data_IF_638976373789
#
_entry.id   IF_638976373789
#
_cell.length_a   1.000
_cell.length_b   1.000
_cell.length_c   1.000
_cell.angle_alpha   90.00
_cell.angle_beta   90.00
_cell.angle_gamma   90.00
#
_symmetry.space_group_name_H-M   'P 1'
#
loop_
_entity.id
_entity.type
_entity.pdbx_description
1 polymer ?
#
# COMPACT_ATOMS: atom_id res chain seq x y z
N UNK A 1 24.48 -20.88 -11.47
CA UNK A 1 23.57 -20.84 -12.63
C UNK A 1 22.60 -22.23 -12.81
N UNK A 2 23.11 -23.52 -12.81
CA UNK A 2 22.95 -24.87 -12.87
C UNK A 2 22.11 -25.17 -11.57
N UNK A 3 21.68 -24.99 -10.69
CA UNK A 3 21.51 -24.89 -9.25
C UNK A 3 20.10 -23.96 -9.30
N UNK A 4 19.96 -22.95 -9.79
CA UNK A 4 18.51 -22.00 -10.35
C UNK A 4 18.22 -22.36 -11.00
N UNK A 5 18.43 -23.09 -11.86
CA UNK A 5 18.16 -24.03 -13.17
C UNK A 5 17.33 -24.78 -12.64
N UNK A 6 17.69 -26.17 -12.00
CA UNK A 6 16.84 -27.08 -11.45
C UNK A 6 16.32 -26.54 -10.22
N UNK A 7 16.34 -25.42 -9.48
CA UNK A 7 14.85 -24.69 -8.45
C UNK A 7 13.93 -24.64 -9.72
N UNK A 8 14.07 -23.78 -10.52
CA UNK A 8 13.03 -23.25 -11.36
C UNK A 8 12.12 -24.52 -11.82
N UNK A 9 12.87 -25.53 -12.76
CA UNK A 9 12.03 -26.75 -12.87
C UNK A 9 11.31 -27.76 -11.90
N UNK A 10 11.95 -27.56 -10.63
CA UNK A 10 11.13 -28.24 -9.54
C UNK A 10 9.46 -27.22 -9.56
N UNK A 11 10.00 -26.08 -9.25
CA UNK A 11 8.75 -25.00 -8.79
C UNK A 11 8.09 -25.12 -10.32
N UNK A 12 8.66 -25.74 -11.74
CA UNK A 12 7.37 -25.72 -12.37
C UNK A 12 6.86 -26.50 -12.66
N UNK A 13 7.56 -28.01 -12.28
CA UNK A 13 7.24 -29.59 -11.99
C UNK A 13 5.97 -29.25 -11.01
N UNK A 14 6.22 -28.82 -10.09
CA UNK A 14 5.14 -28.04 -8.57
C UNK A 14 3.93 -27.75 -8.99
N UNK A 15 3.86 -26.58 -9.52
CA UNK A 15 3.04 -25.84 -10.02
C UNK A 15 2.49 -26.60 -11.05
N UNK A 16 2.56 -27.14 -12.24
CA UNK A 16 2.03 -28.21 -13.56
C UNK A 16 1.58 -29.65 -12.54
N UNK A 17 1.58 -30.00 -11.44
CA UNK A 17 1.27 -30.80 -10.63
C UNK A 17 -0.11 -30.15 -9.84
N UNK A 18 0.29 -28.95 -9.12
CA UNK A 18 -1.03 -28.10 -9.14
C UNK A 18 -1.78 -27.86 -9.67
N UNK A 19 -1.33 -27.11 -11.11
CA UNK A 19 -2.75 -27.04 -12.17
C UNK A 19 -3.42 -28.07 -12.75
N UNK A 20 -2.93 -29.78 -12.65
CA UNK A 20 -3.45 -30.57 -13.14
C UNK A 20 -4.41 -31.01 -11.90
N UNK A 21 -4.41 -30.99 -10.82
CA UNK A 21 -4.98 -31.64 -9.10
C UNK A 21 -6.06 -30.57 -9.13
N UNK A 22 -6.09 -28.86 -9.76
CA UNK A 22 -6.91 -28.67 -9.46
C UNK A 22 -8.09 -28.63 -10.59
N UNK A 23 -7.70 -28.48 -11.66
CA UNK A 23 -7.90 -29.23 -12.56
C UNK A 23 -8.89 -30.50 -12.33
N UNK A 24 -8.24 -31.69 -11.99
CA UNK A 24 -9.09 -32.80 -11.17
C UNK A 24 -10.48 -32.36 -10.54
N UNK A 25 -9.76 -31.66 -9.40
CA UNK A 25 -11.04 -31.18 -8.13
C UNK A 25 -12.01 -30.50 -8.51
N UNK A 26 -11.49 -29.46 -10.09
CA UNK A 26 -12.69 -28.82 -10.74
C UNK A 26 -13.44 -29.68 -11.37
N UNK A 27 -13.13 -30.94 -11.86
CA UNK A 27 -13.88 -31.75 -12.47
C UNK A 27 -14.66 -32.62 -11.66
N UNK A 28 -14.43 -32.73 -10.44
CA UNK A 28 -14.67 -33.65 -9.48
C UNK A 28 -16.07 -32.61 -8.86
N UNK A 29 -16.20 -31.63 -8.48
CA UNK A 29 -16.94 -30.43 -8.25
C UNK A 29 -17.79 -30.40 -8.98
N UNK A 30 -17.47 -30.53 -10.58
CA UNK A 30 -19.01 -30.29 -11.43
C UNK A 30 -19.44 -31.70 -11.75
N UNK A 31 -18.85 -32.83 -11.12
CA UNK A 31 -19.35 -34.33 -11.30
C UNK A 31 -20.49 -34.15 -9.97
N UNK A 32 -20.05 -33.89 -8.63
CA UNK A 32 -20.83 -33.24 -7.77
C UNK A 32 -22.21 -32.80 -8.02
N UNK A 33 -22.21 -31.70 -8.38
CA UNK A 33 -23.03 -30.58 -8.91
C UNK A 33 -23.85 -31.02 -9.67
N UNK A 34 -23.80 -32.16 -10.63
CA UNK A 34 -24.46 -33.07 -11.84
C UNK A 34 -25.50 -33.76 -10.74
N UNK A 35 -24.68 -34.41 -10.18
CA UNK A 35 -25.13 -35.49 -8.97
C UNK A 35 -26.47 -34.45 -8.40
N UNK A 36 -25.89 -33.85 -7.43
CA UNK A 36 -26.69 -32.84 -6.90
C UNK A 36 -27.97 -32.13 -7.64
N UNK A 37 -27.89 -31.79 -8.79
CA UNK A 37 -28.73 -31.90 -9.35
C UNK A 37 -29.80 -32.48 -10.00
N UNK A 38 -29.39 -33.68 -10.11
CA UNK A 38 -29.96 -35.29 -10.75
C UNK A 38 -30.87 -35.52 -9.75
N UNK A 39 -30.47 -35.40 -8.43
CA UNK A 39 -31.40 -35.73 -7.18
C UNK A 39 -32.19 -34.95 -6.71
N UNK A 40 -31.51 -33.65 -6.70
CA UNK A 40 -32.77 -32.71 -6.51
C UNK A 40 -34.31 -32.58 -7.44
N UNK A 41 -34.04 -32.97 -9.05
CA UNK A 41 -34.69 -32.99 -10.20
C UNK A 41 -35.74 -34.53 -9.50
N UNK A 42 -34.74 -35.89 -8.92
CA UNK A 42 -35.79 -36.86 -8.64
C UNK A 42 -36.62 -36.34 -7.39
N UNK A 43 -36.05 -35.61 -6.26
CA UNK A 43 -36.79 -35.06 -5.46
C UNK A 43 -37.84 -34.17 -5.64
N UNK A 44 -37.73 -33.43 -6.43
CA UNK A 44 -39.27 -32.69 -7.26
C UNK A 44 -39.92 -33.38 -7.74
N UNK A 45 -39.64 -33.92 -8.77
CA UNK A 45 -40.66 -35.29 -9.22
C UNK A 45 -41.25 -36.35 -7.96
N UNK A 46 -40.85 -36.80 -7.04
CA UNK A 46 -41.72 -37.63 -6.11
C UNK A 46 -42.36 -36.62 -5.15
N UNK A 47 -41.88 -35.78 -5.25
CA UNK A 47 -42.71 -34.59 -4.08
C UNK A 47 -43.52 -34.09 -5.13
N UNK A 48 -44.08 -33.94 -6.36
CA UNK A 48 -44.99 -33.96 -7.52
C UNK A 48 -45.93 -34.63 -7.46
N UNK A 49 -45.19 -35.68 -7.12
CA UNK A 49 -46.16 -37.27 -7.14
C UNK A 49 -46.58 -37.59 -5.85
N UNK A 50 -46.04 -37.30 -5.10
CA UNK A 50 -46.50 -37.16 -3.87
C UNK A 50 -47.67 -36.66 -3.35
N UNK A 51 -47.63 -35.09 -3.67
CA UNK A 51 -48.86 -34.57 -3.61
C UNK A 51 -49.92 -34.65 -4.61
N UNK A 52 -49.51 -35.23 -6.03
CA UNK A 52 -50.70 -35.65 -6.60
C UNK A 52 -51.38 -37.38 -6.24
N UNK A 53 -50.71 -38.01 -5.38
CA UNK A 53 -51.42 -38.92 -4.73
C UNK A 53 -52.32 -38.43 -3.49
N UNK A 54 -51.77 -37.72 -2.79
CA UNK A 54 -52.31 -37.26 -2.15
C UNK A 54 -53.31 -36.47 -1.96
N UNK A 55 -53.36 -35.62 -3.23
CA UNK A 55 -55.11 -34.89 -3.90
C UNK A 55 -55.82 -36.07 -4.00
N UNK A 56 -55.67 -36.95 -4.91
CA UNK A 56 -56.07 -38.29 -5.57
C UNK A 56 -56.79 -39.24 -4.08
N UNK A 57 -56.27 -39.31 -3.23
CA UNK A 57 -55.97 -39.61 -1.47
C UNK A 57 -57.35 -39.09 -1.03
N UNK A 58 -57.21 -38.02 -0.61
CA UNK A 58 -58.79 -36.85 -0.02
C UNK A 58 -59.90 -36.87 -1.35
N UNK A 59 -59.70 -36.86 -2.35
CA UNK A 59 -60.50 -37.06 -3.34
C UNK A 59 -61.80 -38.52 -3.00
N UNK A 60 -61.03 -39.38 -2.76
CA UNK A 60 -61.31 -40.99 -2.15
C UNK A 60 -61.77 -41.02 -1.23
N UNK A 61 -61.54 -40.34 -0.55
CA UNK A 61 -62.26 -39.90 1.25
C UNK A 61 -63.24 -39.23 1.15
N UNK A 62 -63.09 -38.40 0.36
CA UNK A 62 -64.71 -37.42 0.43
C UNK A 62 -65.47 -38.25 -0.50
N UNK A 63 -65.33 -38.88 -1.36
CA UNK A 63 -66.29 -40.11 -2.02
C UNK A 63 -66.77 -41.17 -0.96
N UNK A 64 -65.85 -41.57 -0.33
CA UNK A 64 -66.43 -42.21 0.58
C UNK A 64 -66.88 -42.15 1.80
N UNK A 65 -67.11 -40.87 1.99
CA UNK A 65 -67.80 -40.18 3.26
C UNK A 65 -68.89 -39.61 2.92
N UNK A 66 -69.33 -39.08 1.24
CA UNK A 66 -70.80 -39.09 0.71
C UNK A 66 -71.36 -40.31 0.24
N UNK A 67 -70.51 -41.61 0.04
CA UNK A 67 -71.37 -42.79 -0.27
C UNK A 67 -71.62 -43.40 1.19
N UNK A 68 -71.06 -43.57 2.53
CA UNK A 68 -71.56 -43.11 3.83
C UNK A 68 -72.08 -42.96 4.10
N UNK A 69 -72.35 -41.54 3.99
CA UNK A 69 -73.51 -40.67 3.87
C UNK A 69 -75.30 -41.11 3.48
N UNK A 70 -74.83 -41.84 1.99
CA UNK A 70 -76.00 -42.20 1.35
C UNK A 70 -76.22 -43.46 1.64
N UNK A 71 -75.63 -44.17 2.34
CA UNK A 71 -75.96 -45.67 2.99
C UNK A 71 -76.58 -45.40 4.04
N UNK A 72 -76.13 -44.44 4.88
CA UNK A 72 -76.77 -44.65 6.36
C UNK A 72 -78.27 -43.46 5.81
N UNK A 73 -78.44 -42.63 4.97
CA UNK A 73 -79.85 -42.14 4.48
C UNK A 73 -80.71 -43.34 4.19
N UNK A 74 -79.88 -44.04 3.23
CA UNK A 74 -81.16 -45.61 2.69
C UNK A 74 -81.29 -45.91 4.00
N UNK A 75 -80.66 -46.94 4.49
CA UNK A 75 -80.66 -47.35 6.03
C UNK A 75 -81.83 -46.61 7.26
N UNK A 76 -81.66 -45.77 6.87
CA UNK A 76 -82.33 -44.91 7.88
C UNK A 76 -84.42 -45.01 6.98
N UNK A 77 -83.85 -44.84 5.95
CA UNK A 77 -85.15 -44.93 5.10
C UNK A 77 -85.90 -46.76 5.11
N UNK A 78 -85.09 -47.14 4.91
CA UNK A 78 -85.28 -48.35 4.71
C UNK A 78 -85.58 -49.44 6.30
N UNK A 79 -85.11 -49.01 7.06
CA UNK A 79 -85.98 -49.34 8.82
C UNK A 79 -86.93 -48.75 9.61
N UNK A 80 -87.17 -47.25 8.76
CA UNK A 80 -88.59 -47.00 8.68
C UNK A 80 -89.57 -47.44 8.03
N UNK A 81 -89.29 -48.19 6.68
CA UNK A 81 -90.59 -49.07 5.63
C UNK A 81 -90.66 -50.55 6.74
N UNK A 82 -89.54 -50.79 6.80
CA UNK A 82 -89.67 -52.41 8.24
C UNK A 82 -90.29 -52.19 9.02
N UNK A 83 -90.57 -51.46 9.88
CA UNK A 83 -91.40 -50.68 11.12
C UNK A 83 -92.54 -50.43 10.81
N UNK A 84 -93.03 -50.20 9.92
CA UNK A 84 -94.40 -50.02 9.18
C UNK A 84 -94.78 -51.15 8.57
N UNK A 85 -94.36 -52.58 8.31
CA UNK A 85 -95.00 -53.36 7.81
C UNK A 85 -95.64 -54.69 8.46
N UNK A 86 -94.86 -54.82 9.78
CA UNK A 86 -95.02 -55.96 10.89
C UNK A 86 -96.13 -56.28 11.95
N UNK A 87 -97.49 -55.67 11.10
CA UNK A 87 -98.84 -56.06 11.67
C UNK A 87 -100.08 -56.48 11.47
N UNK A 88 -100.52 -57.73 11.77
CA UNK A 88 -101.91 -58.49 11.27
C UNK A 88 -101.47 -59.76 10.38
N UNK A 89 -102.30 -60.49 10.26
CA UNK A 89 -103.63 -61.43 10.97
C UNK A 89 -103.34 -62.47 11.20
N UNK A 90 -104.17 -62.87 12.17
CA UNK A 90 -104.20 -64.65 12.81
C UNK A 90 -105.55 -64.68 12.63
N UNK A 91 -106.44 -64.99 11.48
CA UNK A 91 -108.01 -65.50 11.85
C UNK A 91 -108.04 -67.19 11.65
N UNK A 92 -108.59 -67.33 12.60
CA UNK A 92 -109.22 -68.98 12.88
C UNK A 92 -110.21 -69.01 12.46
N UNK A 93 -110.35 -70.03 11.92
CA UNK A 93 -112.24 -70.59 11.03
C UNK A 93 -112.45 -71.95 11.99
N UNK A 94 -113.56 -71.62 12.57
CA UNK A 94 -115.20 -71.66 13.13
C UNK A 94 -115.05 -73.19 12.68
N UNK A 95 -115.29 -74.00 13.79
CA UNK A 95 -115.81 -75.84 14.06
C UNK A 95 -117.58 -75.64 14.13
N UNK A 96 -117.66 -76.36 13.01
CA UNK A 96 -119.57 -76.45 12.81
C UNK A 96 -119.71 -77.67 12.39
N UNK A 97 -119.19 -79.02 12.29
CA UNK A 97 -119.33 -79.99 11.49
C UNK A 97 -118.83 -81.15 12.45
N UNK A 98 -119.75 -81.45 13.88
CA UNK A 98 -119.28 -82.56 14.75
C UNK A 98 -120.26 -83.33 15.58
N UNK A 99 -121.74 -83.19 14.59
CA UNK A 99 -122.96 -83.63 15.86
C UNK A 99 -123.56 -85.07 14.92
N UNK A 100 -122.84 -85.74 14.07
CA UNK A 100 -123.15 -87.33 14.06
C UNK A 100 -122.05 -88.52 13.93
N UNK A 101 -121.84 -89.55 15.11
CA UNK A 101 -121.02 -90.79 14.95
C UNK A 101 -119.90 -90.81 14.18
N UNK A 102 -118.64 -90.47 15.00
CA UNK A 102 -117.50 -90.80 14.47
C UNK A 102 -116.54 -90.76 15.47
N UNK A 103 -116.54 -91.09 16.62
CA UNK A 103 -115.52 -91.11 17.46
C UNK A 103 -114.42 -91.28 17.59
N UNK A 104 -113.99 -92.79 17.19
CA UNK A 104 -113.17 -93.57 16.53
C UNK A 104 -112.07 -93.38 15.87
N UNK A 105 -113.01 -92.28 14.34
CA UNK A 105 -112.00 -91.38 13.20
C UNK A 105 -111.68 -90.48 13.70
N UNK A 106 -112.33 -89.38 14.34
CA UNK A 106 -111.94 -88.35 14.97
C UNK A 106 -111.00 -88.48 16.16
N UNK A 107 -110.66 -89.70 17.20
CA UNK A 107 -109.29 -90.32 17.74
C UNK A 107 -108.49 -90.49 17.01
N UNK A 108 -108.51 -91.11 15.98
CA UNK A 108 -107.49 -91.15 14.97
C UNK A 108 -106.86 -90.00 14.60
N UNK A 109 -107.94 -89.23 13.91
CA UNK A 109 -107.34 -88.09 13.89
C UNK A 109 -106.29 -86.63 14.46
N UNK A 110 -107.29 -87.20 15.44
CA UNK A 110 -106.65 -85.95 17.02
C UNK A 110 -105.12 -87.25 16.90
N UNK A 111 -105.19 -87.68 16.51
CA UNK A 111 -103.77 -88.80 17.31
C UNK A 111 -103.03 -88.76 16.57
N UNK A 112 -103.32 -88.69 15.09
CA UNK A 112 -102.49 -88.25 13.95
C UNK A 112 -102.09 -86.83 14.47
N UNK A 113 -103.24 -86.07 14.33
CA UNK A 113 -102.59 -84.42 14.56
C UNK A 113 -101.82 -84.12 15.59
N UNK A 114 -101.93 -85.07 16.84
CA UNK A 114 -101.14 -85.25 17.82
C UNK A 114 -99.45 -85.28 17.32
N UNK A 115 -99.43 -86.08 17.34
CA UNK A 115 -98.20 -86.67 16.57
C UNK A 115 -97.76 -85.71 15.73
N UNK A 116 -98.51 -85.30 14.63
CA UNK A 116 -97.60 -83.66 13.98
C UNK A 116 -97.28 -82.83 14.23
N UNK A 117 -97.92 -82.24 15.36
CA UNK A 117 -97.79 -80.99 16.16
C UNK A 117 -96.58 -81.34 17.11
N UNK A 118 -96.32 -82.86 18.06
CA UNK A 118 -95.36 -83.01 18.92
C UNK A 118 -94.17 -83.08 17.56
N UNK A 119 -94.11 -83.24 16.61
CA UNK A 119 -93.11 -83.11 15.37
C UNK A 119 -92.91 -81.87 14.98
N UNK A 120 -93.91 -81.51 15.18
CA UNK A 120 -93.47 -79.72 14.98
C UNK A 120 -93.23 -78.76 16.16
N UNK A 121 -93.49 -79.31 17.24
CA UNK A 121 -92.84 -78.87 18.59
C UNK A 121 -91.03 -79.26 18.27
N UNK A 122 -91.06 -80.42 18.29
CA UNK A 122 -89.79 -80.80 18.46
C UNK A 122 -88.90 -80.51 17.39
N UNK A 123 -89.16 -79.85 16.30
CA UNK A 123 -88.85 -79.37 15.12
C UNK A 123 -88.37 -77.79 15.87
N UNK A 124 -89.38 -77.21 16.12
CA UNK A 124 -89.12 -75.86 16.74
C UNK A 124 -88.35 -75.99 18.15
N UNK A 125 -88.60 -76.79 18.76
CA UNK A 125 -87.41 -76.82 19.81
C UNK A 125 -85.84 -76.69 19.26
N UNK A 126 -85.89 -78.44 18.39
CA UNK A 126 -84.30 -77.63 17.76
C UNK A 126 -84.08 -76.28 16.73
N UNK A 127 -85.19 -76.00 16.55
CA UNK A 127 -84.70 -74.62 15.91
C UNK A 127 -84.46 -73.55 16.58
N UNK A 128 -85.01 -73.58 18.09
CA UNK A 128 -84.87 -72.43 19.27
C UNK A 128 -83.03 -73.15 20.01
N UNK A 129 -82.78 -74.01 19.94
CA UNK A 129 -81.69 -74.48 19.91
C UNK A 129 -80.65 -73.96 19.32
N UNK A 130 -80.52 -73.81 17.97
CA UNK A 130 -79.89 -73.58 17.01
C UNK A 130 -79.58 -72.16 17.44
N UNK A 131 -81.08 -71.50 17.43
CA UNK A 131 -80.80 -69.85 17.40
C UNK A 131 -80.60 -69.42 18.60
N UNK A 132 -80.58 -70.26 19.47
CA UNK A 132 -79.83 -69.69 21.25
C UNK A 132 -78.29 -70.01 20.69
N UNK A 133 -77.71 -71.37 20.08
CA UNK A 133 -76.42 -71.37 19.67
C UNK A 133 -76.05 -70.07 19.03
N UNK A 134 -76.88 -70.05 17.87
CA UNK A 134 -75.94 -68.36 17.03
C UNK A 134 -76.20 -67.48 17.81
N UNK A 135 -76.77 -67.06 18.21
CA UNK A 135 -77.28 -66.03 19.89
C UNK A 135 -75.81 -65.73 20.85
N UNK A 136 -74.97 -66.93 20.99
CA UNK A 136 -74.19 -67.46 22.20
C UNK A 136 -72.85 -67.04 21.15
N UNK A 137 -72.66 -67.24 19.57
CA UNK A 137 -72.02 -67.35 19.10
C UNK A 137 -71.70 -65.78 18.37
N UNK A 138 -73.01 -65.06 18.09
CA UNK A 138 -72.61 -63.66 17.48
C UNK A 138 -72.64 -63.14 19.52
N UNK A 139 -72.98 -62.63 20.21
CA UNK A 139 -72.38 -62.43 21.72
C UNK A 139 -71.02 -62.83 22.13
N UNK A 140 -70.34 -64.08 21.65
CA UNK A 140 -68.96 -64.11 21.42
C UNK A 140 -68.38 -63.48 20.76
N UNK A 141 -68.41 -63.37 19.15
CA UNK A 141 -67.82 -62.68 18.38
C UNK A 141 -67.99 -61.00 18.69
N UNK A 142 -69.32 -60.37 18.90
CA UNK A 142 -69.46 -59.13 19.10
C UNK A 142 -68.44 -58.74 20.57
N UNK A 143 -68.60 -59.74 21.65
CA UNK A 143 -67.24 -59.35 22.68
C UNK A 143 -65.88 -59.51 22.08
N UNK A 144 -65.56 -60.08 21.11
CA UNK A 144 -64.34 -60.30 20.74
C UNK A 144 -64.08 -59.04 19.16
N UNK A 145 -64.95 -58.78 19.04
CA UNK A 145 -64.79 -57.45 17.91
C UNK A 145 -64.55 -56.15 19.01
N UNK A 146 -65.19 -56.31 20.24
CA UNK A 146 -65.49 -54.78 21.15
C UNK A 146 -63.63 -55.42 21.87
N UNK A 147 -63.34 -56.37 21.82
CA UNK A 147 -61.66 -57.01 22.20
C UNK A 147 -61.05 -55.93 21.55
N UNK A 148 -60.95 -56.09 20.38
CA UNK A 148 -60.30 -55.34 19.23
C UNK A 148 -60.46 -54.17 19.00
N UNK A 149 -61.46 -53.35 19.07
CA UNK A 149 -61.92 -51.85 19.06
C UNK A 149 -60.95 -51.28 20.03
N UNK A 150 -60.93 -52.20 21.10
CA UNK A 150 -60.59 -51.21 22.38
C UNK A 150 -58.89 -51.48 22.87
N UNK A 151 -58.25 -52.55 21.78
CA UNK A 151 -57.09 -52.79 21.45
C UNK A 151 -56.24 -51.80 20.36
N UNK A 152 -57.03 -51.70 19.62
CA UNK A 152 -56.98 -50.55 18.20
C UNK A 152 -57.28 -49.65 18.95
N UNK A 153 -58.51 -48.92 19.59
CA UNK A 153 -57.92 -48.03 20.41
C UNK A 153 -56.69 -47.32 20.78
N UNK A 154 -56.44 -48.33 21.81
CA UNK A 154 -55.12 -47.89 22.59
C UNK A 154 -53.71 -48.20 21.82
N UNK A 155 -53.67 -49.09 21.23
CA UNK A 155 -52.72 -48.60 19.85
C UNK A 155 -52.88 -46.83 19.22
N UNK A 156 -54.05 -46.54 18.87
CA UNK A 156 -53.80 -45.31 18.49
C UNK A 156 -54.04 -44.17 18.93
N UNK A 157 -53.84 -44.27 20.33
CA UNK A 157 -53.76 -43.10 21.38
C UNK A 157 -52.02 -43.38 21.72
N UNK A 158 -51.53 -44.36 21.69
CA UNK A 158 -49.88 -44.66 21.61
C UNK A 158 -49.49 -43.96 20.54
N UNK A 159 -49.69 -44.04 19.17
CA UNK A 159 -49.26 -43.46 18.54
C UNK A 159 -49.59 -42.23 18.10
N UNK A 160 -50.87 -41.75 18.33
CA UNK A 160 -50.37 -40.25 18.49
C UNK A 160 -50.08 -39.43 19.47
N UNK A 161 -49.97 -39.99 21.03
CA UNK A 161 -49.02 -40.04 21.36
C UNK A 161 -47.41 -39.50 21.37
N UNK A 162 -47.20 -40.26 20.38
CA UNK A 162 -45.82 -40.18 19.95
C UNK A 162 -45.13 -39.56 18.91
N UNK A 163 -46.63 -39.35 18.27
CA UNK A 163 -46.53 -38.41 16.90
C UNK A 163 -46.40 -36.38 17.81
N UNK A 164 -47.15 -36.46 18.78
CA UNK A 164 -46.83 -35.26 19.45
C UNK A 164 -45.61 -34.81 20.42
N UNK A 165 -44.93 -36.14 21.06
CA UNK A 165 -44.00 -36.25 21.56
C UNK A 165 -42.72 -35.67 19.75
N UNK A 166 -42.80 -36.28 18.75
CA UNK A 166 -41.70 -35.91 18.04
C UNK A 166 -41.92 -34.32 17.33
N UNK A 167 -42.98 -34.16 17.15
CA UNK A 167 -43.66 -32.98 16.73
C UNK A 167 -43.05 -31.62 17.83
N UNK A 168 -43.04 -32.05 19.30
CA UNK A 168 -42.24 -31.12 19.84
C UNK A 168 -41.15 -31.22 19.81
N UNK A 169 -40.02 -32.24 19.74
CA UNK A 169 -38.62 -32.69 19.27
C UNK A 169 -37.92 -32.27 18.35
N UNK A 170 -39.27 -32.03 16.83
CA UNK A 170 -38.85 -31.05 15.75
C UNK A 170 -38.85 -29.13 16.12
N UNK A 171 -39.57 -29.32 16.76
CA UNK A 171 -40.33 -27.77 17.08
C UNK A 171 -39.07 -27.11 17.81
N UNK A 172 -38.19 -27.69 19.19
CA UNK A 172 -37.17 -27.93 19.60
C UNK A 172 -36.24 -27.99 18.69
N UNK A 173 -36.02 -28.57 17.81
CA UNK A 173 -34.45 -28.77 17.26
C UNK A 173 -34.91 -27.68 15.62
N UNK A 174 -36.31 -27.19 15.44
CA UNK A 174 -36.09 -26.33 14.36
C UNK A 174 -35.41 -24.72 14.94
N UNK A 175 -35.83 -24.61 16.24
CA UNK A 175 -35.41 -23.94 17.44
C UNK A 175 -34.40 -23.37 17.78
N UNK A 176 -33.62 -24.72 17.38
CA UNK A 176 -31.89 -24.76 18.13
C UNK A 176 -31.35 -24.34 16.61
N UNK A 177 -32.32 -24.57 15.16
CA UNK A 177 -31.22 -24.10 13.94
C UNK A 177 -31.20 -22.78 13.91
N UNK A 178 -32.65 -22.33 14.21
CA UNK A 178 -33.05 -20.74 14.06
C UNK A 178 -31.88 -19.92 14.91
N UNK A 179 -31.67 -20.46 16.21
CA UNK A 179 -30.36 -19.80 17.10
C UNK A 179 -28.93 -20.04 16.41
N UNK A 180 -28.47 -21.36 16.12
CA UNK A 180 -27.52 -21.61 15.39
C UNK A 180 -27.45 -20.27 14.13
N UNK A 181 -28.16 -20.26 12.92
CA UNK A 181 -28.02 -19.22 12.19
C UNK A 181 -28.28 -17.63 12.37
N UNK A 182 -28.81 -17.41 13.59
CA UNK A 182 -28.78 -15.87 13.79
C UNK A 182 -27.32 -15.76 14.50
N UNK A 183 -26.50 -17.19 15.05
CA UNK A 183 -25.42 -16.92 15.52
C UNK A 183 -23.98 -16.77 14.30
N UNK A 184 -24.78 -17.58 13.21
CA UNK A 184 -23.70 -17.58 12.09
C UNK A 184 -23.44 -16.01 11.47
N UNK A 185 -25.11 -15.96 11.72
CA UNK A 185 -24.80 -14.06 10.98
C UNK A 185 -24.53 -13.51 11.65
N UNK A 186 -24.84 -13.28 13.18
CA UNK A 186 -23.68 -12.39 13.96
C UNK A 186 -22.00 -12.29 13.61
N UNK A 187 -21.73 -13.71 13.55
CA UNK A 187 -20.22 -14.07 13.58
C UNK A 187 -19.54 -13.45 12.31
N UNK A 188 -20.63 -14.14 11.14
CA UNK A 188 -20.03 -13.35 10.12
C UNK A 188 -20.38 -11.72 9.67
N UNK A 189 -21.41 -11.00 10.19
CA UNK A 189 -21.39 -9.53 9.98
C UNK A 189 -19.72 -8.99 11.38
N UNK A 190 -19.72 -9.58 12.24
CA UNK A 190 -18.19 -9.42 13.03
C UNK A 190 -16.74 -9.70 12.12
N UNK A 191 -17.07 -10.40 11.47
CA UNK A 191 -15.85 -10.77 10.54
C UNK A 191 -15.92 -9.77 9.28
N UNK A 192 -16.89 -9.23 8.90
CA UNK A 192 -17.00 -8.30 7.80
C UNK A 192 -16.57 -7.12 8.49
N UNK A 193 -17.08 -6.75 9.32
CA UNK A 193 -16.42 -5.32 10.72
C UNK A 193 -15.38 -5.26 10.62
N UNK A 194 -14.55 -6.64 11.48
CA UNK A 194 -12.96 -6.54 11.37
C UNK A 194 -12.24 -6.68 10.43
N UNK A 195 -13.07 -6.91 8.89
CA UNK A 195 -12.19 -6.98 7.76
C UNK A 195 -11.93 -5.51 7.03
N UNK A 196 -13.09 -4.67 7.12
CA UNK A 196 -13.20 -3.70 6.88
C UNK A 196 -12.50 -2.57 7.92
N UNK A 197 -12.25 -2.37 9.22
CA UNK A 197 -11.72 -2.07 10.43
C UNK A 197 -9.98 -2.35 9.72
N UNK A 198 -9.74 -3.45 9.32
CA UNK A 198 -8.54 -4.05 8.66
C UNK A 198 -8.03 -2.83 7.85
N UNK A 199 -8.92 -3.19 6.81
CA UNK A 199 -8.81 -2.42 5.11
C UNK A 199 -8.47 -0.83 5.87
N UNK A 200 -9.15 -0.27 6.54
CA UNK A 200 -9.22 0.82 7.09
C UNK A 200 -7.77 1.12 7.32
N UNK A 201 -7.18 0.76 8.03
CA UNK A 201 -6.12 0.72 8.77
C UNK A 201 -4.60 0.24 7.47
N UNK A 202 -5.16 -0.56 6.37
CA UNK A 202 -3.96 -0.71 5.91
C UNK A 202 -4.32 0.70 4.83
N UNK A 203 -5.34 1.46 4.54
CA UNK A 203 -5.23 2.57 3.72
C UNK A 203 -4.67 3.41 3.90
N UNK A 204 -4.70 3.85 6.00
CA UNK A 204 -3.83 4.73 6.65
C UNK A 204 -2.67 4.51 6.65
N UNK A 205 -1.86 3.56 6.80
CA UNK A 205 -0.51 2.69 6.68
C UNK A 205 -0.11 3.39 4.88
N UNK A 206 -0.83 3.05 3.91
CA UNK A 206 0.08 3.22 2.72
C UNK A 206 -0.35 4.66 2.59
N UNK A 207 -1.03 5.22 2.80
CA UNK A 207 -1.11 6.72 2.49
C UNK A 207 0.02 7.00 3.49
N UNK A 208 0.56 6.79 4.69
CA UNK A 208 2.14 7.53 5.61
C UNK A 208 3.07 7.06 4.91
N UNK A 209 3.15 5.93 4.42
CA UNK A 209 4.12 5.29 3.31
C UNK A 209 4.28 6.41 2.21
N UNK A 210 3.42 6.60 1.37
CA UNK A 210 3.28 7.29 0.10
C UNK A 210 3.83 8.79 0.34
N UNK A 211 3.41 9.19 1.53
CA UNK A 211 3.84 10.45 2.32
C UNK A 211 5.14 10.59 2.53
N UNK A 212 5.41 9.82 3.37
CA UNK A 212 7.15 9.62 3.35
C UNK A 212 7.82 9.44 1.98
N UNK A 213 7.63 8.39 1.15
CA UNK A 213 8.05 8.21 -0.28
C UNK A 213 8.52 9.76 -0.93
N UNK A 214 7.13 10.05 -0.90
CA UNK A 214 7.09 11.50 -1.79
C UNK A 214 7.97 12.32 -1.31
N UNK A 215 7.95 12.27 0.49
CA UNK A 215 9.67 13.23 0.91
C UNK A 215 10.78 12.55 0.77
N UNK A 216 11.33 11.34 0.56
CA UNK A 216 12.26 11.16 0.76
C UNK A 216 13.02 11.51 -0.99
N UNK A 217 11.45 11.81 -1.85
CA UNK A 217 11.70 12.15 -3.26
C UNK A 217 12.05 13.83 -3.26
N UNK A 218 11.39 14.35 -3.13
CA UNK A 218 12.05 15.91 -2.23
C UNK A 218 12.88 15.89 -1.97
N UNK A 219 14.02 15.33 -0.75
CA UNK A 219 14.99 15.70 -0.32
C UNK A 219 15.93 14.97 -1.51
N UNK A 220 15.81 13.93 -2.25
CA UNK A 220 16.88 13.80 -3.43
C UNK A 220 16.48 14.70 -4.53
N UNK A 221 15.58 15.33 -4.58
CA UNK A 221 15.97 16.16 -5.87
C UNK A 221 16.54 17.53 -5.19
N UNK A 222 16.18 17.76 -3.78
CA UNK A 222 17.35 19.09 -3.32
C UNK A 222 18.52 18.46 -3.22
N UNK A 223 18.65 17.42 -2.91
CA UNK A 223 20.45 16.90 -2.77
C UNK A 223 21.13 17.29 -4.28
N UNK A 224 19.94 16.66 -5.16
CA UNK A 224 21.17 16.69 -6.69
C UNK A 224 21.04 18.12 -7.58
N UNK A 225 20.29 19.07 -6.80
CA UNK A 225 20.09 20.79 -6.80
C UNK A 225 21.91 20.77 -5.70
N UNK A 226 21.63 20.64 -5.05
CA UNK A 226 22.89 20.58 -4.05
C UNK A 226 24.39 20.49 -5.01
N UNK A 227 24.10 18.95 -5.07
CA UNK A 227 25.41 18.55 -5.74
C UNK A 227 25.74 19.21 -7.09
N UNK A 228 24.99 19.44 -7.65
CA UNK A 228 24.74 20.35 -8.68
C UNK A 228 25.18 21.93 -8.62
N UNK A 229 25.25 22.28 -7.09
CA UNK A 229 25.24 23.91 -7.31
C UNK A 229 26.89 23.44 -6.68
N UNK A 230 27.25 22.83 -6.04
CA UNK A 230 28.74 22.38 -5.74
C UNK A 230 29.27 21.75 -7.15
N UNK A 231 28.50 21.23 -8.00
CA UNK A 231 29.82 21.62 -9.25
C UNK A 231 30.30 22.65 -9.99
N UNK A 232 29.06 23.69 -9.81
CA UNK A 232 29.06 24.98 -10.37
C UNK A 232 30.61 25.86 -10.34
N UNK A 233 30.31 25.74 -8.59
CA UNK A 233 31.34 26.37 -7.44
C UNK A 233 32.89 26.09 -7.73
N UNK A 234 33.28 24.43 -7.61
CA UNK A 234 34.28 23.64 -8.13
C UNK A 234 34.63 24.20 -9.61
N UNK A 235 33.92 24.04 -10.44
CA UNK A 235 34.14 24.50 -12.04
C UNK A 235 34.89 26.08 -11.84
N UNK A 236 33.85 26.85 -11.31
CA UNK A 236 34.46 28.39 -11.01
C UNK A 236 35.85 28.46 -10.49
N UNK A 237 35.98 27.72 -9.52
CA UNK A 237 37.22 27.95 -8.40
C UNK A 237 38.03 27.09 -9.37
N UNK A 238 37.97 26.22 -10.30
CA UNK A 238 38.88 25.66 -11.40
C UNK A 238 39.46 26.99 -12.30
N UNK A 239 38.40 28.06 -12.98
CA UNK A 239 38.72 29.23 -13.98
C UNK A 239 39.20 30.24 -13.10
N UNK A 240 38.85 30.20 -11.87
CA UNK A 240 39.47 31.54 -11.04
C UNK A 240 41.14 31.38 -10.94
N UNK A 241 41.41 29.75 -10.52
CA UNK A 241 42.93 29.41 -10.62
C UNK A 241 43.80 29.58 -11.30
N UNK A 242 43.29 29.40 -13.01
CA UNK A 242 43.41 29.26 -14.58
C UNK A 242 44.12 30.93 -14.48
N UNK A 243 42.85 31.91 -14.52
CA UNK A 243 43.06 33.17 -14.33
C UNK A 243 44.58 34.08 -13.17
N UNK A 244 44.27 33.15 -12.05
CA UNK A 244 45.01 33.57 -11.32
C UNK A 244 46.95 32.90 -11.66
N UNK A 245 46.63 31.99 -12.19
CA UNK A 245 48.09 31.51 -13.48
C UNK A 245 48.16 32.54 -14.21
N UNK A 246 47.46 32.80 -15.39
CA UNK A 246 47.78 33.75 -15.96
C UNK A 246 48.28 34.72 -15.54
N UNK A 247 47.38 35.57 -14.98
CA UNK A 247 48.03 37.01 -13.92
C UNK A 247 49.57 36.89 -13.86
N UNK A 248 49.58 35.53 -12.66
CA UNK A 248 51.06 35.50 -12.25
C UNK A 248 51.94 35.71 -13.67
N UNK A 249 52.11 34.73 -14.52
CA UNK A 249 52.48 34.45 -15.81
C UNK A 249 52.81 36.43 -16.32
N UNK A 250 51.56 37.12 -16.57
CA UNK A 250 51.71 38.30 -17.08
C UNK A 250 52.54 39.27 -16.18
N UNK A 251 52.78 39.08 -14.97
CA UNK A 251 53.29 39.61 -13.80
C UNK A 251 54.63 39.39 -13.97
N UNK A 252 54.98 38.08 -14.09
CA UNK A 252 56.45 37.98 -14.26
C UNK A 252 57.23 38.08 -15.71
N UNK A 253 56.45 38.23 -16.79
CA UNK A 253 56.81 38.82 -17.59
C UNK A 253 57.05 40.48 -18.00
N UNK A 254 56.11 41.16 -16.91
CA UNK A 254 56.36 42.48 -16.81
C UNK A 254 57.48 42.86 -15.95
N UNK A 255 57.96 41.82 -14.94
CA UNK A 255 59.10 41.85 -14.28
C UNK A 255 60.73 42.09 -14.83
N UNK A 256 60.48 40.78 -16.00
CA UNK A 256 61.40 40.77 -17.15
C UNK A 256 61.76 42.11 -17.58
N UNK A 257 60.46 42.27 -18.27
CA UNK A 257 60.63 43.84 -19.02
C UNK A 257 61.15 45.10 -18.24
N UNK A 258 60.82 45.05 -16.70
CA UNK A 258 61.19 46.42 -15.84
C UNK A 258 62.74 45.63 -15.77
N UNK A 259 63.04 44.43 -15.65
CA UNK A 259 64.80 43.67 -15.28
C UNK A 259 65.60 44.18 -16.34
N UNK A 260 65.10 44.17 -17.90
CA UNK A 260 65.74 45.29 -18.46
C UNK A 260 65.79 46.24 -18.96
N UNK A 261 64.47 46.93 -18.68
CA UNK A 261 64.64 48.27 -18.48
C UNK A 261 65.40 49.03 -17.49
N UNK A 262 65.86 48.32 -16.40
CA UNK A 262 66.63 48.61 -15.73
C UNK A 262 67.90 48.60 -15.63
N UNK A 263 68.48 47.65 -16.51
CA UNK A 263 69.49 47.22 -16.91
C UNK A 263 69.93 48.03 -18.19
N UNK A 264 68.90 48.22 -19.05
CA UNK A 264 69.41 49.73 -20.16
C UNK A 264 69.50 51.03 -19.55
N UNK A 265 68.73 51.50 -18.50
CA UNK A 265 68.77 52.21 -17.87
C UNK A 265 70.21 52.82 -17.20
N UNK A 266 70.65 51.80 -16.26
CA UNK A 266 72.20 51.28 -15.93
C UNK A 266 73.38 51.50 -16.56
N UNK A 267 73.04 50.62 -18.22
CA UNK A 267 74.19 51.07 -19.28
C UNK A 267 74.13 52.64 -20.11
N UNK A 268 73.25 52.90 -20.18
CA UNK A 268 73.03 54.53 -20.23
C UNK A 268 73.51 55.29 -19.41
N UNK A 269 73.44 55.23 -18.21
CA UNK A 269 74.20 56.34 -17.17
C UNK A 269 75.59 55.86 -17.20
N UNK A 270 76.05 54.68 -17.30
CA UNK A 270 77.36 54.34 -17.43
C UNK A 270 78.13 55.29 -18.59
N UNK A 271 77.04 54.91 -19.94
CA UNK A 271 78.08 55.87 -21.21
C UNK A 271 77.64 56.90 -20.62
N UNK A 272 76.29 58.01 -20.46
CA UNK A 272 76.86 59.31 -19.93
C UNK A 272 77.51 59.68 -18.63
N UNK A 273 78.00 58.95 -18.31
CA UNK A 273 79.42 58.97 -16.87
C UNK A 273 80.41 59.03 -17.62
N UNK A 274 80.77 58.48 -18.66
CA UNK A 274 81.89 57.94 -19.77
C UNK A 274 81.75 59.35 -20.39
N UNK A 275 81.00 59.97 -20.78
CA UNK A 275 80.77 61.07 -21.56
C UNK A 275 81.02 62.39 -20.76
N UNK A 276 80.67 62.47 -19.30
CA UNK A 276 80.73 63.40 -19.03
C UNK A 276 82.21 63.41 -18.62
N UNK A 277 82.85 61.83 -18.19
CA UNK A 277 84.24 62.38 -17.99
C UNK A 277 84.91 62.81 -18.83
N UNK A 278 84.94 62.58 -20.42
CA UNK A 278 85.63 63.06 -21.43
C UNK A 278 85.62 64.40 -21.51
N UNK A 279 84.46 64.70 -21.65
CA UNK A 279 83.64 66.23 -21.65
C UNK A 279 84.66 67.04 -20.31
N UNK A 280 84.37 66.28 -19.03
CA UNK A 280 85.46 67.13 -18.40
C UNK A 280 86.79 66.92 -18.80
N UNK A 281 87.72 66.11 -19.00
CA UNK A 281 88.80 65.80 -19.60
C UNK A 281 89.04 67.08 -20.54
N UNK A 282 88.20 67.12 -21.62
CA UNK A 282 88.20 68.02 -22.74
C UNK A 282 88.03 69.50 -22.24
N UNK A 283 87.09 69.88 -21.35
CA UNK A 283 87.63 71.08 -20.01
C UNK A 283 88.55 70.99 -20.10
N UNK A 284 89.09 70.89 -19.20
CA UNK A 284 90.63 71.04 -18.69
C UNK A 284 91.70 70.98 -19.86
N UNK A 285 91.72 70.12 -20.95
CA UNK A 285 92.07 70.55 -22.30
C UNK A 285 92.30 71.89 -22.52
N UNK A 286 91.14 72.41 -22.61
CA UNK A 286 90.93 73.24 -23.17
C UNK A 286 91.47 74.68 -22.13
N UNK A 287 91.29 74.72 -21.26
CA UNK A 287 91.80 75.45 -19.82
C UNK A 287 92.93 75.16 -20.13
N UNK A 288 93.67 74.40 -20.33
CA UNK A 288 95.40 74.23 -20.32
C UNK A 288 95.73 75.31 -21.69
N UNK A 289 94.98 75.01 -22.59
CA UNK A 289 94.98 75.43 -24.32
C UNK A 289 94.90 76.91 -23.76
N UNK A 290 94.36 77.49 -22.65
CA UNK A 290 93.77 78.88 -23.07
C UNK A 290 94.72 79.66 -22.08
N UNK A 291 95.46 78.74 -21.04
CA UNK A 291 96.46 79.30 -20.08
C UNK A 291 97.72 79.66 -20.92
N UNK A 292 98.31 78.42 -22.35
CA UNK A 292 98.93 78.25 -23.01
C UNK A 292 98.85 79.36 -23.83
N UNK A 293 97.59 79.61 -24.14
CA UNK A 293 97.34 80.75 -25.24
C UNK A 293 97.66 82.19 -24.90
N UNK A 294 97.27 82.12 -23.61
CA UNK A 294 97.07 83.46 -22.45
C UNK A 294 99.31 83.90 -22.42
N UNK A 295 99.70 82.44 -21.79
CA UNK A 295 101.28 82.58 -21.80
C UNK A 295 102.02 82.80 -23.53
N UNK A 296 101.65 82.94 -24.51
CA UNK A 296 101.87 82.68 -25.54
C UNK A 296 101.37 84.20 -26.19
N UNK A 297 100.07 84.87 -26.07
CA UNK A 297 99.99 86.16 -25.54
C UNK A 297 100.96 86.97 -25.03
N UNK A 298 100.99 86.77 -23.72
CA UNK A 298 101.89 87.28 -23.26
C UNK A 298 103.51 87.30 -23.68
N UNK A 299 103.94 86.39 -23.95
CA UNK A 299 105.42 86.34 -24.57
C UNK A 299 105.42 87.01 -25.99
N UNK A 300 104.14 87.41 -26.90
CA UNK A 300 103.72 88.08 -28.24
C UNK A 300 103.38 89.54 -27.50
N UNK A 301 102.90 89.75 -26.78
CA UNK A 301 102.84 91.31 -26.12
C UNK A 301 104.58 91.95 -25.53
N UNK A 302 105.38 90.91 -25.08
CA UNK A 302 106.71 91.56 -24.77
C UNK A 302 107.17 91.34 -25.85
N UNK A 303 107.22 90.55 -26.72
CA UNK A 303 107.95 91.14 -27.95
C UNK A 303 107.55 91.95 -28.70
N UNK A 304 106.44 92.21 -29.13
CA UNK A 304 105.42 93.42 -29.49
C UNK A 304 106.30 94.59 -28.96
N UNK A 305 106.57 94.74 -27.01
CA UNK A 305 106.80 95.80 -26.24
C UNK A 305 108.43 96.14 -26.84
N UNK A 306 109.02 95.21 -27.03
CA UNK A 306 110.43 95.37 -27.34
C UNK A 306 110.36 95.33 -28.81
N UNK A 307 109.56 95.47 -29.99
CA UNK A 307 109.61 95.76 -31.14
C UNK A 307 109.23 97.42 -31.21
N UNK A 308 108.28 97.61 -30.36
CA UNK A 308 107.57 99.01 -30.02
C UNK A 308 109.24 100.15 -29.03
N UNK A 309 109.77 99.43 -28.14
CA UNK A 309 110.89 99.97 -27.62
C UNK A 309 111.80 100.10 -28.55
N UNK A 310 112.34 98.94 -29.75
CA UNK A 310 113.13 99.05 -30.71
C UNK A 310 112.59 99.84 -31.94
N UNK A 311 111.44 100.71 -31.91
CA UNK A 311 111.17 101.37 -33.51
C UNK A 311 110.54 102.93 -32.74
N UNK A 312 111.27 103.70 -31.80
CA UNK A 312 111.28 104.35 -31.25
C UNK A 312 112.03 105.18 -31.84
N UNK A 313 112.09 105.41 -33.28
CA UNK A 313 113.37 106.23 -33.94
C UNK A 313 112.48 106.70 -35.27
N UNK A 314 111.02 107.08 -35.44
CA UNK A 314 110.80 107.54 -35.90
C UNK A 314 108.98 107.37 -36.27
N UNK A 315 108.37 108.67 -36.41
CA UNK A 315 107.13 109.34 -36.91
C UNK A 315 105.86 108.90 -36.17
N UNK A 316 104.88 109.89 -35.19
CA UNK A 316 103.81 110.35 -35.68
C UNK A 316 102.87 109.84 -36.42
N UNK A 317 101.65 109.89 -35.08
CA UNK A 317 100.09 110.26 -35.80
C UNK A 317 99.00 109.48 -35.66
N UNK A 318 97.92 109.38 -35.53
CA UNK A 318 96.61 109.58 -35.85
C UNK A 318 96.12 108.28 -35.47
N UNK A 319 95.12 108.32 -34.84
CA UNK A 319 93.35 108.16 -34.19
C UNK A 319 92.57 106.59 -34.98
N UNK A 320 92.38 106.22 -33.45
CA UNK A 320 91.16 105.57 -33.22
C UNK A 320 90.09 105.95 -34.50
N UNK A 321 88.79 105.41 -34.50
CA UNK A 321 88.03 104.07 -34.29
C UNK A 321 86.82 103.23 -34.86
N UNK A 322 86.34 102.53 -34.08
CA UNK A 322 84.49 102.00 -34.57
C UNK A 322 84.38 100.66 -35.61
N UNK A 323 83.77 99.85 -34.78
CA UNK A 323 81.91 99.92 -35.05
C UNK A 323 81.29 99.62 -36.18
N UNK A 324 80.50 98.42 -36.18
CA UNK A 324 80.05 97.92 -36.85
C UNK A 324 79.96 96.22 -36.67
N UNK A 325 78.82 95.23 -35.86
CA UNK A 325 77.56 95.24 -35.92
C UNK A 325 76.69 94.60 -37.15
N UNK A 326 76.03 93.74 -36.67
CA UNK A 326 75.07 93.10 -37.42
C UNK A 326 75.68 91.91 -38.22
N UNK A 327 75.29 90.72 -38.94
CA UNK A 327 74.28 90.31 -38.99
C UNK A 327 73.87 87.97 -38.59
N UNK A 328 73.14 88.00 -37.15
CA UNK A 328 72.01 86.94 -37.76
C UNK A 328 72.40 86.52 -39.66
N UNK A 329 72.07 84.78 -38.81
CA UNK A 329 72.07 83.59 -39.47
C UNK A 329 71.33 82.55 -38.30
N UNK A 330 69.33 82.22 -38.69
CA UNK A 330 69.07 81.06 -38.50
C UNK A 330 69.28 80.05 -37.62
N UNK A 331 68.25 80.14 -36.90
CA UNK A 331 67.11 79.22 -36.85
C UNK A 331 67.52 77.85 -37.06
N UNK A 332 67.12 77.27 -35.86
CA UNK A 332 67.27 75.80 -36.01
C UNK A 332 66.08 75.73 -34.57
N UNK A 333 64.35 76.22 -35.00
CA UNK A 333 63.46 75.56 -34.51
C UNK A 333 63.42 73.80 -35.58
N UNK A 334 63.63 72.73 -34.96
CA UNK A 334 63.10 71.72 -35.41
C UNK A 334 61.68 71.24 -34.25
N UNK A 335 60.85 72.11 -34.64
CA UNK A 335 59.34 71.45 -35.20
C UNK A 335 59.77 70.40 -36.12
N UNK A 336 58.90 68.95 -35.48
CA UNK A 336 58.81 68.25 -36.23
C UNK A 336 58.36 66.70 -35.58
N UNK A 337 56.84 66.45 -35.74
CA UNK A 337 56.42 65.09 -35.90
C UNK A 337 57.18 63.59 -34.97
N UNK A 338 56.04 63.76 -34.50
CA UNK A 338 55.55 62.46 -34.22
C UNK A 338 55.45 61.65 -35.50
N UNK A 339 56.48 60.70 -35.13
CA UNK A 339 55.93 59.09 -35.90
C UNK A 339 54.95 58.98 -34.62
N UNK A 340 53.53 58.23 -34.86
CA UNK A 340 52.55 57.90 -34.10
C UNK A 340 53.53 56.16 -34.91
N UNK A 341 54.37 55.42 -34.27
CA UNK A 341 54.45 54.03 -34.54
C UNK A 341 53.09 53.24 -34.72
N UNK A 342 52.81 53.37 -35.31
CA UNK A 342 51.86 52.21 -35.83
C UNK A 342 51.93 50.55 -35.07
N UNK A 343 50.89 50.38 -34.11
CA UNK A 343 50.83 49.03 -33.88
C UNK A 343 50.59 48.07 -34.82
N UNK A 344 51.38 47.28 -34.88
CA UNK A 344 50.95 46.16 -35.81
C UNK A 344 50.12 45.73 -35.55
N UNK A 345 48.78 45.71 -35.82
CA UNK A 345 47.94 44.81 -35.94
C UNK A 345 48.10 43.06 -36.14
N UNK A 346 48.35 42.26 -35.11
CA UNK A 346 48.31 41.01 -35.51
C UNK A 346 47.49 39.95 -34.82
N UNK A 347 47.06 39.32 -35.92
CA UNK A 347 45.34 38.66 -35.75
C UNK A 347 45.46 37.44 -34.20
N UNK A 348 44.19 37.61 -33.50
CA UNK A 348 43.43 36.93 -32.67
C UNK A 348 42.96 37.02 -31.30
N UNK A 349 41.74 37.82 -31.35
CA UNK A 349 40.64 37.14 -30.27
C UNK A 349 41.35 37.48 -28.65
N UNK A 350 40.29 38.85 -28.71
CA UNK A 350 39.94 39.66 -27.39
C UNK A 350 38.84 39.66 -27.29
N UNK A 351 37.36 38.99 -26.21
CA UNK A 351 36.52 39.46 -25.80
C UNK A 351 37.18 40.76 -24.93
N UNK A 352 36.55 42.14 -25.45
CA UNK A 352 36.05 43.37 -24.65
C UNK A 352 35.00 42.67 -23.60
N UNK A 353 35.22 43.17 -22.52
CA UNK A 353 34.30 43.51 -20.92
C UNK A 353 35.24 44.75 -20.03
N UNK A 354 34.95 46.15 -20.77
CA UNK A 354 34.68 47.01 -19.52
C UNK A 354 34.96 46.45 -18.03
N UNK A 355 35.89 47.72 -17.15
CA UNK A 355 36.23 48.10 -15.71
C UNK A 355 36.26 49.47 -16.11
N UNK A 356 34.89 49.62 -15.56
CA UNK A 356 34.51 51.13 -14.87
C UNK A 356 33.29 50.50 -13.95
N UNK A 357 33.02 50.25 -12.68
CA UNK A 357 31.92 50.46 -11.97
C UNK A 357 32.58 49.85 -10.85
N UNK A 358 33.31 50.88 -9.96
CA UNK A 358 32.90 50.92 -8.54
C UNK A 358 32.58 52.99 -8.47
N UNK A 359 31.73 53.28 -8.35
CA UNK A 359 30.71 54.58 -7.98
C UNK A 359 29.51 54.00 -6.87
N UNK A 360 29.52 54.35 -5.93
CA UNK A 360 27.87 54.04 -5.03
C UNK A 360 26.99 54.83 -6.26
N UNK A 361 25.59 54.76 -5.36
CA UNK A 361 24.24 55.56 -5.08
C UNK A 361 23.25 54.08 -6.09
N UNK A 362 22.28 53.47 -6.20
CA UNK A 362 21.32 54.20 -5.91
C UNK A 362 20.49 53.30 -5.20
N UNK A 363 19.69 53.51 -4.26
CA UNK A 363 18.92 53.15 -3.00
C UNK A 363 17.49 52.69 -3.83
N UNK A 364 16.45 51.13 -3.70
CA UNK A 364 15.64 50.89 -3.72
C UNK A 364 14.92 50.53 -2.86
N UNK A 365 14.10 50.31 -1.61
CA UNK A 365 13.16 49.77 -0.53
C UNK A 365 12.61 48.58 -1.31
N UNK A 366 12.62 47.84 0.26
CA UNK A 366 11.64 46.87 1.02
C UNK A 366 11.25 45.68 0.25
N UNK A 367 10.14 44.68 0.98
CA UNK A 367 11.10 43.97 2.10
C UNK A 367 10.16 42.42 1.94
N UNK A 368 11.03 41.08 2.29
CA UNK A 368 10.45 40.19 2.55
C UNK A 368 11.09 39.28 2.85
N UNK A 369 11.89 38.96 4.04
CA UNK A 369 11.82 37.39 4.51
C UNK A 369 12.57 37.56 5.85
N UNK A 370 12.45 36.84 7.02
CA UNK A 370 12.35 36.70 8.06
C UNK A 370 13.86 35.54 8.10
N UNK A 371 14.36 36.29 8.86
CA UNK A 371 15.29 35.01 9.67
C UNK A 371 14.99 34.75 11.25
N UNK A 372 14.83 33.44 11.37
CA UNK A 372 14.53 33.31 12.48
C UNK A 372 15.37 32.50 13.12
N UNK A 373 16.36 32.70 13.75
CA UNK A 373 17.22 32.15 15.07
C UNK A 373 16.63 30.34 15.47
N UNK A 374 18.11 29.79 15.69
CA UNK A 374 18.07 28.80 16.44
C UNK A 374 17.72 29.60 17.85
N UNK A 375 17.24 28.37 18.29
CA UNK A 375 17.36 28.03 19.89
C UNK A 375 16.80 29.34 21.06
N UNK A 376 15.52 28.95 21.14
CA UNK A 376 14.89 29.26 22.75
C UNK A 376 13.52 28.86 22.88
N UNK A 377 13.27 27.89 23.85
CA UNK A 377 11.77 27.21 24.16
C UNK A 377 11.04 28.15 24.88
N UNK A 378 9.71 28.41 24.30
CA UNK A 378 8.97 29.13 25.38
C UNK A 378 7.68 28.80 25.13
N UNK A 379 7.05 28.43 25.95
CA UNK A 379 5.87 27.99 26.93
C UNK A 379 4.69 28.34 26.13
N UNK A 380 3.87 27.36 25.25
CA UNK A 380 2.72 27.44 25.00
C UNK A 380 1.77 26.68 26.21
N UNK A 381 1.05 27.37 27.08
CA UNK A 381 -0.33 26.92 27.85
C UNK A 381 -1.25 26.79 26.72
N UNK A 382 -1.73 25.68 26.69
CA UNK A 382 -3.41 24.83 26.01
C UNK A 382 -3.70 23.76 26.77
N UNK A 383 -4.42 23.52 27.58
CA UNK A 383 -4.67 22.05 27.85
C UNK A 383 -5.26 21.69 27.20
N UNK A 384 -5.83 20.19 27.25
CA UNK A 384 -6.72 19.41 27.20
C UNK A 384 -6.43 18.16 28.67
N UNK A 385 -6.88 18.28 28.98
CA UNK A 385 -7.23 17.86 30.49
C UNK A 385 -7.57 16.17 30.30
N UNK A 386 -7.76 15.25 31.29
CA UNK A 386 -8.39 14.48 31.32
C UNK A 386 -7.50 12.75 30.48
N UNK A 387 -7.44 11.58 31.36
CA UNK A 387 -7.93 11.15 32.29
C UNK A 387 -6.21 10.82 32.91
N UNK A 388 -6.51 10.80 34.20
CA UNK A 388 -5.45 10.10 35.34
C UNK A 388 -6.11 8.70 35.63
N UNK A 389 -6.05 7.53 35.43
CA UNK A 389 -6.11 6.49 36.03
C UNK A 389 -5.90 5.19 35.12
N UNK A 390 -4.29 4.38 35.91
CA UNK A 390 -4.28 3.33 35.88
C UNK A 390 -2.79 3.02 36.94
N UNK A 391 -3.17 2.83 38.24
CA UNK A 391 -2.20 2.30 38.90
C UNK A 391 -1.22 1.00 38.51
N UNK A 392 -0.13 1.09 38.80
CA UNK A 392 1.23 -0.32 38.93
C UNK A 392 0.76 -1.50 37.78
N UNK A 393 1.09 -1.06 36.73
CA UNK A 393 1.48 -2.71 35.68
C UNK A 393 2.61 -2.34 35.43
N UNK A 394 3.07 -3.52 35.00
CA UNK A 394 4.64 -3.84 35.32
C UNK A 394 5.44 -3.16 33.75
N UNK A 395 6.03 -3.26 33.70
CA UNK A 395 7.20 -2.68 32.48
C UNK A 395 7.16 -2.91 31.19
N UNK A 396 6.48 -4.09 31.05
CA UNK A 396 6.51 -4.70 29.57
C UNK A 396 4.95 -4.75 29.03
N UNK A 397 4.55 -4.01 30.09
CA UNK A 397 2.99 -3.62 29.60
C UNK A 397 2.63 -2.02 29.06
N UNK A 398 4.02 -1.10 29.94
CA UNK A 398 3.84 -0.18 29.56
C UNK A 398 4.45 -0.15 27.88
N UNK A 399 5.37 -0.41 27.53
CA UNK A 399 5.76 -0.80 26.32
C UNK A 399 5.09 -0.98 25.06
N UNK A 400 3.36 -1.61 25.55
CA UNK A 400 2.40 -1.81 24.72
C UNK A 400 1.61 -0.83 24.47
N UNK A 401 1.11 0.41 25.68
CA UNK A 401 0.69 1.27 25.34
C UNK A 401 1.03 2.10 25.29
N UNK A 402 2.11 2.19 24.52
CA UNK A 402 2.91 3.60 24.32
C UNK A 402 3.02 4.18 23.06
N UNK A 403 2.21 3.20 22.31
CA UNK A 403 2.45 3.19 20.62
C UNK A 403 1.43 3.90 19.76
N UNK A 404 0.99 4.87 20.65
CA UNK A 404 0.08 5.73 20.19
C UNK A 404 -0.18 6.86 19.24
N UNK A 405 1.24 7.49 19.51
CA UNK A 405 2.52 8.77 18.91
C UNK A 405 3.10 8.67 18.38
N UNK A 406 3.19 8.84 16.90
CA UNK A 406 4.35 8.88 16.19
C UNK A 406 5.68 9.70 16.26
N UNK A 407 5.72 10.55 17.47
CA UNK A 407 6.91 10.91 17.99
C UNK A 407 7.30 10.50 19.24
N UNK A 408 6.69 9.19 19.32
CA UNK A 408 7.43 8.00 20.86
C UNK A 408 7.80 7.26 19.43
N UNK A 409 7.41 7.05 18.55
CA UNK A 409 8.45 6.11 17.88
C UNK A 409 9.68 6.42 17.19
N UNK A 410 9.84 8.01 16.69
CA UNK A 410 11.26 8.39 16.48
C UNK A 410 12.62 8.51 17.74
N UNK A 411 12.30 8.64 18.88
CA UNK A 411 12.61 8.38 20.11
C UNK A 411 13.21 6.89 20.32
N UNK A 412 12.12 5.73 19.97
CA UNK A 412 12.43 4.26 20.24
C UNK A 412 13.54 4.26 19.19
N UNK A 413 13.16 4.63 17.74
CA UNK A 413 14.20 4.00 17.01
C UNK A 413 15.84 4.66 17.12
N UNK A 414 15.65 6.42 17.86
CA UNK A 414 16.77 6.55 18.06
C UNK A 414 17.67 6.17 18.87
N UNK A 415 17.01 5.66 20.26
CA UNK A 415 17.38 5.00 21.33
C UNK A 415 17.88 3.29 20.91
N UNK A 416 17.65 2.87 19.31
CA UNK A 416 17.60 1.57 19.64
C UNK A 416 19.11 1.79 18.71
N UNK A 417 19.48 2.97 18.11
CA UNK A 417 20.10 3.60 17.25
C UNK A 417 21.77 3.56 18.06
N UNK A 418 21.65 4.05 19.20
CA UNK A 418 22.94 4.56 19.97
C UNK A 418 23.55 3.65 20.65
N UNK A 419 23.57 2.35 20.49
CA UNK A 419 23.48 0.83 21.40
C UNK A 419 25.19 0.34 20.14
N UNK A 420 25.57 1.03 19.34
CA UNK A 420 26.60 0.14 18.49
C UNK A 420 27.87 1.02 18.13
N UNK A 421 28.01 2.00 18.71
CA UNK A 421 29.32 2.98 18.63
C UNK A 421 30.13 2.89 19.66
N UNK A 422 30.98 2.17 19.95
CA UNK A 422 32.51 2.02 20.50
C UNK A 422 33.68 0.89 19.93
N UNK A 423 34.37 0.89 19.48
CA UNK A 423 35.74 -0.14 19.13
C UNK A 423 35.35 0.21 17.48
N UNK A 424 36.48 1.60 17.31
CA UNK A 424 36.94 1.10 16.40
C UNK A 424 38.04 2.22 16.22
N UNK A 425 39.51 2.37 16.82
CA UNK A 425 40.12 3.78 16.70
C UNK A 425 40.92 3.11 15.92
N UNK A 426 41.85 4.01 15.14
CA UNK A 426 43.30 4.37 14.22
C UNK A 426 43.67 3.38 13.22
N UNK A 427 43.08 3.82 12.16
CA UNK A 427 43.70 4.04 10.74
C UNK A 427 44.08 4.69 9.90
N UNK A 428 45.87 5.00 9.81
CA UNK A 428 46.37 6.14 9.50
C UNK A 428 45.73 6.65 8.11
N UNK A 429 46.14 7.76 8.06
CA UNK A 429 46.27 7.79 6.09
C UNK A 429 47.14 7.99 5.29
N UNK A 430 47.43 6.79 4.28
CA UNK A 430 48.15 7.43 3.24
C UNK A 430 47.77 6.15 2.22
N UNK A 431 47.15 6.24 1.13
CA UNK A 431 46.99 5.83 -0.09
C UNK A 431 45.84 6.46 -0.95
N UNK A 432 46.17 7.85 -1.79
CA UNK A 432 45.53 7.44 -3.11
C UNK A 432 46.42 6.69 -4.27
N UNK A 433 45.13 6.37 -5.15
CA UNK A 433 45.69 6.03 -6.40
C UNK A 433 46.12 4.34 -6.42
N UNK A 434 44.75 3.50 -6.52
CA UNK A 434 44.57 2.27 -7.36
C UNK A 434 43.15 2.46 -7.72
N UNK A 435 42.85 2.15 -8.75
CA UNK A 435 42.24 1.48 -9.37
C UNK A 435 40.32 1.03 -9.49
N UNK A 436 40.07 1.49 -10.37
CA UNK A 436 38.84 1.30 -10.95
C UNK A 436 38.78 -0.60 -10.96
N UNK A 437 37.75 -1.28 -10.82
CA UNK A 437 36.76 -2.57 -10.19
C UNK A 437 35.95 -2.99 -9.35
N UNK A 438 35.05 -2.25 -8.74
CA UNK A 438 34.75 -3.01 -7.73
C UNK A 438 33.17 -2.27 -7.32
N UNK A 439 32.09 -1.86 -8.45
CA UNK A 439 30.64 -1.28 -8.50
C UNK A 439 30.21 -2.46 -8.68
N UNK A 440 29.95 -3.54 -8.08
CA UNK A 440 29.02 -4.56 -8.42
C UNK A 440 28.56 -5.75 -6.88
N UNK A 441 28.78 -4.97 -5.51
CA UNK A 441 28.14 -5.91 -4.92
C UNK A 441 27.51 -5.21 -3.51
N UNK A 442 26.41 -4.49 -3.83
CA UNK A 442 25.39 -3.87 -3.17
C UNK A 442 24.44 -5.50 -2.48
N UNK A 443 24.55 -5.78 -1.26
CA UNK A 443 24.00 -6.74 -0.61
C UNK A 443 22.97 -6.46 -0.07
N UNK A 444 21.51 -6.56 -0.81
CA UNK A 444 20.22 -6.07 -0.43
C UNK A 444 20.16 -7.11 0.55
N UNK A 445 19.65 -6.36 2.06
CA UNK A 445 19.58 -7.00 3.59
C UNK A 445 18.00 -7.38 3.26
N UNK A 446 17.59 -8.54 3.50
CA UNK A 446 16.30 -8.80 3.99
C UNK A 446 15.54 -8.66 4.73
N UNK A 447 15.20 -7.59 4.81
CA UNK A 447 14.17 -6.79 6.15
C UNK A 447 12.66 -7.25 6.33
N UNK A 448 12.15 -7.99 5.07
CA UNK A 448 10.93 -8.25 4.95
C UNK A 448 10.65 -9.92 5.47
N UNK A 449 11.41 -10.64 6.19
CA UNK A 449 11.25 -11.77 6.21
C UNK A 449 10.27 -11.78 7.60
N UNK A 450 9.99 -10.85 8.49
CA UNK A 450 9.59 -10.98 9.59
C UNK A 450 7.95 -10.67 9.95
N UNK A 451 7.29 -10.18 8.41
CA UNK A 451 6.20 -10.05 8.78
C UNK A 451 5.20 -11.00 8.22
N UNK A 452 5.52 -12.33 7.15
CA UNK A 452 4.90 -13.20 7.05
C UNK A 452 4.51 -14.21 7.63
N UNK A 453 5.25 -14.57 8.93
CA UNK A 453 5.34 -15.58 9.34
C UNK A 453 4.13 -15.30 10.97
N UNK A 454 3.65 -13.76 11.00
CA UNK A 454 2.90 -13.47 12.23
C UNK A 454 1.15 -14.18 11.63
N UNK A 455 0.69 -14.10 10.36
CA UNK A 455 -0.33 -14.72 9.58
C UNK A 455 -0.23 -15.88 9.39
N UNK A 456 0.41 -16.61 9.86
CA UNK A 456 0.30 -17.98 9.04
C UNK A 456 0.38 -19.13 10.78
N UNK A 457 0.37 -18.26 11.68
CA UNK A 457 0.27 -19.21 12.87
C UNK A 457 -1.20 -19.03 13.60
N UNK A 458 -2.50 -19.20 12.99
CA UNK A 458 -3.49 -19.20 13.52
C UNK A 458 -4.35 -20.36 12.76
N UNK A 459 -3.60 -21.23 13.13
CA UNK A 459 -4.65 -22.83 13.00
C UNK A 459 -4.43 -23.92 14.03
N UNK A 460 -4.60 -23.54 15.02
CA UNK A 460 -4.76 -24.40 16.51
C UNK A 460 -5.46 -24.17 17.60
N UNK A 461 -6.42 -24.47 17.27
CA UNK A 461 -7.78 -24.43 18.30
C UNK A 461 -9.02 -24.99 18.06
N UNK A 462 -8.37 -26.91 18.32
CA UNK A 462 -9.29 -27.90 18.12
C UNK A 462 -8.81 -28.93 17.94
N UNK A 463 -9.29 -29.96 19.57
CA UNK A 463 -9.07 -31.01 19.52
C UNK A 463 -9.17 -31.66 21.11
N UNK A 464 -9.64 -31.36 22.14
CA UNK A 464 -9.80 -32.08 23.45
C UNK A 464 -11.22 -31.91 23.91
N UNK A 465 -12.01 -32.79 23.75
CA UNK A 465 -13.10 -33.87 24.35
C UNK A 465 -13.38 -34.75 23.79
N UNK A 466 -12.94 -36.15 24.44
CA UNK A 466 -13.64 -37.73 24.11
C UNK A 466 -15.29 -37.52 24.51
N UNK A 467 -15.74 -38.07 23.88
CA UNK A 467 -16.48 -39.28 25.33
C UNK A 467 -16.02 -40.78 24.96
N UNK A 468 -15.67 -41.58 25.69
CA UNK A 468 -16.06 -42.88 26.40
C UNK A 468 -16.95 -43.94 25.94
N UNK A 469 -17.27 -44.77 25.62
CA UNK A 469 -17.85 -45.92 25.54
C UNK A 469 -19.51 -46.08 26.35
N UNK A 470 -20.29 -46.38 25.70
CA UNK A 470 -21.28 -47.72 25.95
C UNK A 470 -21.66 -48.17 24.69
#
# INVERSE_FOLDING_TARGET
>A
MRQKVSEMEEELRKEKDAAEKVQLLQREVEKAKESERKMLESLIYQTKQLEQTKISLEEAKLEITTLQQANASLEASAAAAVVSRRGGAVEQRSVKDLVFGGGDDEIRALRCELRTAMQGEEKSRKALDDLSVALSDVTMEAKQVKMWLSEAQAELEAANAEAERLRHELDAAEARLRDVSDEHDRCRLDAEECAAAWGDKERVLLDCVRASEEEVNRERQENTKLVESQRVIRDENARLRDILKQAVAEANVVKESLELARGENARLNDVVAEKDGALQSLRQEYECIKVSEAAAQGSLKELNSLLAATTTTTATACSTPASARTASVADYGFDQHLPSVRLVSSAKGTPEAASHRWTAADKSRTPSSRRYSIGEPAKFKGGFSQSARMGNLNHKDRVFASLSNIADLKSAAEAAMSDFDDEFDHVDESHYDSMDQSMKQKKKRPILRKFGDLFRRKSFYKANLAPVHT
#
